data_IF_456066789087
#
_entry.id   IF_456066789087
#
_cell.length_a   1.000
_cell.length_b   1.000
_cell.length_c   1.000
_cell.angle_alpha   90.00
_cell.angle_beta   90.00
_cell.angle_gamma   90.00
#
_symmetry.space_group_name_H-M   'P 1'
#
loop_
_entity.id
_entity.type
_entity.pdbx_description
1 polymer ?
#
# COMPACT_ATOMS: atom_id res chain seq x y z
N UNK A 1 24.72 28.77 -28.18
CA UNK A 1 23.40 28.92 -28.46
C UNK A 1 22.66 28.34 -27.10
N UNK A 2 22.38 29.94 -26.10
CA UNK A 2 21.86 29.70 -25.21
C UNK A 2 19.98 29.57 -25.25
N UNK A 3 19.81 28.99 -24.12
CA UNK A 3 17.92 28.70 -24.51
C UNK A 3 18.04 29.04 -22.92
N UNK A 4 16.50 30.35 -23.23
CA UNK A 4 16.35 31.12 -21.82
C UNK A 4 15.45 30.53 -22.06
N UNK A 5 14.89 29.55 -20.74
CA UNK A 5 13.50 28.89 -20.88
C UNK A 5 12.83 30.12 -19.86
N UNK A 6 11.92 30.14 -20.20
CA UNK A 6 10.83 31.66 -19.82
C UNK A 6 9.69 30.97 -19.18
N UNK A 7 9.60 30.92 -17.45
CA UNK A 7 8.84 30.59 -16.91
C UNK A 7 7.13 31.27 -16.67
N UNK A 8 6.42 31.30 -17.55
CA UNK A 8 5.22 32.08 -17.29
C UNK A 8 4.62 31.54 -15.85
N UNK A 9 4.21 32.42 -14.93
CA UNK A 9 3.97 32.28 -13.39
C UNK A 9 2.35 32.87 -13.65
N UNK A 10 1.25 31.69 -13.80
CA UNK A 10 -0.14 31.98 -14.02
C UNK A 10 -0.24 32.02 -12.09
N UNK A 11 -0.67 33.44 -12.28
CA UNK A 11 -1.28 33.72 -10.79
C UNK A 11 -2.75 33.32 -10.77
N UNK A 12 -3.20 32.21 -10.62
CA UNK A 12 -4.95 32.41 -10.18
C UNK A 12 -5.54 32.94 -8.89
N UNK A 13 -5.83 33.90 -9.21
CA UNK A 13 -7.06 35.16 -8.30
C UNK A 13 -7.95 34.00 -7.72
N UNK A 14 -8.05 33.31 -6.52
CA UNK A 14 -8.86 32.70 -5.73
C UNK A 14 -9.93 33.93 -5.65
N UNK A 15 -10.66 34.09 -5.61
CA UNK A 15 -12.01 35.19 -5.24
C UNK A 15 -12.56 34.34 -3.80
N UNK A 16 -12.12 34.60 -2.74
CA UNK A 16 -12.73 34.81 -1.59
C UNK A 16 -14.44 35.37 -1.37
N UNK A 17 -15.36 34.25 -1.76
CA UNK A 17 -16.93 35.07 -1.25
C UNK A 17 -16.95 34.55 -0.28
N UNK A 18 -17.55 35.83 0.71
CA UNK A 18 -17.46 35.52 2.38
C UNK A 18 -19.06 35.67 2.17
N UNK A 19 -19.28 34.53 3.36
CA UNK A 19 -20.72 34.17 3.44
C UNK A 19 -21.28 34.94 4.72
N UNK A 20 -21.95 35.84 4.23
CA UNK A 20 -22.57 37.19 5.79
C UNK A 20 -23.75 35.92 6.34
N UNK A 21 -22.77 35.76 7.68
CA UNK A 21 -24.09 35.06 8.45
C UNK A 21 -25.27 36.11 8.88
N UNK A 22 -26.37 36.04 8.55
CA UNK A 22 -27.10 36.86 9.17
C UNK A 22 -27.90 36.28 10.31
N UNK A 23 -27.05 36.80 11.32
CA UNK A 23 -28.22 36.64 12.44
C UNK A 23 -29.30 36.97 12.60
N UNK A 24 -30.62 36.11 12.42
CA UNK A 24 -32.02 37.14 12.62
C UNK A 24 -32.48 37.25 14.22
N UNK A 25 -31.83 37.67 14.31
CA UNK A 25 -32.66 38.64 15.53
C UNK A 25 -34.25 38.38 15.82
N UNK A 26 -34.30 37.04 16.57
CA UNK A 26 -36.27 37.03 16.45
C UNK A 26 -37.00 37.88 18.15
N UNK A 27 -36.98 39.23 17.74
CA UNK A 27 -37.64 39.72 18.80
C UNK A 27 -38.87 39.15 19.32
N UNK A 28 -39.31 38.61 19.85
CA UNK A 28 -40.53 37.84 20.67
C UNK A 28 -41.04 38.90 21.81
N UNK A 29 -41.81 40.12 21.48
CA UNK A 29 -42.64 41.30 21.97
C UNK A 29 -44.04 39.81 22.39
N UNK A 30 -43.62 39.75 23.42
CA UNK A 30 -45.08 38.94 24.59
C UNK A 30 -45.55 39.79 24.86
N UNK A 31 -46.78 39.87 24.39
CA UNK A 31 -48.32 41.10 25.53
C UNK A 31 -48.56 40.10 25.66
N UNK A 32 -48.95 40.42 27.01
CA UNK A 32 -49.26 39.47 28.07
C UNK A 32 -51.02 39.81 27.90
N UNK A 33 -52.06 39.13 27.41
CA UNK A 33 -53.27 39.46 28.49
C UNK A 33 -53.61 38.32 29.35
N UNK A 34 -53.93 38.99 30.32
CA UNK A 34 -54.35 37.68 31.50
C UNK A 34 -55.56 37.20 31.09
N UNK A 35 -55.89 35.88 31.08
CA UNK A 35 -56.81 34.91 31.27
C UNK A 35 -56.86 33.35 31.48
N UNK A 36 -57.21 32.91 32.64
CA UNK A 36 -56.77 31.67 33.48
C UNK A 36 -57.50 30.83 32.32
N UNK A 37 -56.41 29.80 32.12
CA UNK A 37 -56.79 27.94 32.63
C UNK A 37 -55.34 27.18 32.53
N UNK A 38 -54.75 27.29 33.93
CA UNK A 38 -53.55 26.49 33.39
C UNK A 38 -54.18 24.92 33.57
N UNK A 39 -53.89 23.93 32.66
CA UNK A 39 -53.82 22.88 32.96
C UNK A 39 -52.94 22.24 32.11
N UNK A 40 -52.07 21.19 33.13
CA UNK A 40 -50.83 21.23 33.02
C UNK A 40 -50.33 20.00 31.43
N UNK A 41 -49.90 21.20 30.96
CA UNK A 41 -48.60 20.25 29.93
C UNK A 41 -47.12 19.33 30.39
N UNK A 42 -47.40 18.27 31.06
CA UNK A 42 -46.24 17.24 31.26
C UNK A 42 -45.98 16.93 29.87
N UNK A 43 -44.56 16.46 30.17
CA UNK A 43 -43.73 16.12 28.90
C UNK A 43 -43.73 16.87 27.67
N UNK A 44 -42.58 18.19 27.61
CA UNK A 44 -42.07 18.27 26.60
C UNK A 44 -40.65 17.58 26.89
N UNK A 45 -40.25 16.32 26.45
CA UNK A 45 -39.02 15.60 26.26
C UNK A 45 -38.05 16.53 25.26
N UNK A 46 -37.69 17.25 25.72
CA UNK A 46 -36.57 17.78 24.81
C UNK A 46 -35.50 16.87 24.39
N UNK A 47 -35.60 16.13 23.13
CA UNK A 47 -34.94 15.51 22.86
C UNK A 47 -34.15 16.47 21.89
N UNK A 48 -32.70 16.89 23.09
CA UNK A 48 -31.70 17.45 22.74
C UNK A 48 -30.78 16.37 21.32
N UNK A 49 -31.14 16.23 20.41
CA UNK A 49 -30.28 15.80 19.30
C UNK A 49 -29.22 16.41 18.85
N UNK A 50 -28.42 16.32 20.09
CA UNK A 50 -27.04 16.83 19.59
C UNK A 50 -26.97 16.55 18.26
N UNK A 51 -26.93 17.27 17.36
CA UNK A 51 -26.55 17.38 16.38
C UNK A 51 -24.44 17.28 16.22
N UNK A 52 -24.43 16.05 16.31
CA UNK A 52 -23.25 15.88 15.94
C UNK A 52 -22.31 16.02 14.66
N UNK A 53 -21.97 17.72 14.64
CA UNK A 53 -21.24 17.98 13.06
C UNK A 53 -20.30 16.60 12.96
N UNK A 54 -20.28 16.01 12.03
CA UNK A 54 -19.78 15.06 11.24
C UNK A 54 -18.20 15.29 11.15
N UNK A 55 -17.49 14.73 12.17
CA UNK A 55 -15.76 14.80 12.66
C UNK A 55 -15.62 14.85 10.93
N UNK A 56 -14.69 15.77 10.47
CA UNK A 56 -13.51 15.81 9.37
C UNK A 56 -12.66 14.63 9.36
N UNK A 57 -12.86 14.01 8.74
CA UNK A 57 -11.52 12.38 8.43
C UNK A 57 -10.38 13.10 7.70
N UNK A 58 -9.70 12.53 8.64
CA UNK A 58 -7.83 12.19 7.96
C UNK A 58 -7.50 12.24 7.04
N UNK A 59 -7.12 13.21 5.76
CA UNK A 59 -6.32 12.46 4.93
C UNK A 59 -5.24 11.32 5.39
N UNK A 60 -4.88 10.09 4.60
CA UNK A 60 -3.81 8.99 4.63
C UNK A 60 -3.00 8.98 3.46
N UNK A 61 -1.80 8.54 3.35
CA UNK A 61 -0.65 8.09 2.74
C UNK A 61 -0.17 6.91 3.05
N UNK A 62 -0.43 6.08 1.54
CA UNK A 62 0.63 4.88 1.83
C UNK A 62 1.86 4.80 1.22
N UNK A 63 2.84 5.05 2.10
CA UNK A 63 4.25 4.62 1.56
C UNK A 63 4.82 3.38 1.18
N UNK A 64 4.96 3.02 0.24
CA UNK A 64 5.67 1.26 -0.22
C UNK A 64 6.76 1.64 -1.07
N UNK A 65 7.63 1.67 -1.03
CA UNK A 65 9.17 1.45 -1.86
C UNK A 65 9.22 0.30 -2.50
N UNK A 66 9.67 0.10 -3.89
CA UNK A 66 10.09 -0.78 -5.12
C UNK A 66 10.65 -2.00 -4.49
N UNK A 67 10.64 -3.36 -4.42
CA UNK A 67 10.97 -4.38 -3.91
C UNK A 67 11.95 -5.11 -4.92
N UNK A 68 12.73 -5.36 -4.62
CA UNK A 68 14.17 -6.40 -5.75
C UNK A 68 14.13 -7.12 -4.92
N UNK A 69 14.16 -8.42 -5.60
CA UNK A 69 14.93 -9.74 -4.97
C UNK A 69 15.18 -10.91 -5.62
N UNK A 70 15.30 -11.99 -5.40
CA UNK A 70 15.64 -13.19 -6.34
C UNK A 70 14.61 -14.44 -6.11
N UNK A 71 14.35 -15.22 -6.89
CA UNK A 71 13.59 -16.17 -6.52
C UNK A 71 13.58 -16.78 -5.17
N UNK A 72 12.98 -16.82 -4.65
CA UNK A 72 12.55 -17.81 -3.51
C UNK A 72 13.16 -17.13 -2.26
N UNK A 73 14.05 -15.72 -2.64
CA UNK A 73 14.49 -14.82 -0.94
C UNK A 73 13.52 -14.57 0.22
N UNK A 74 13.78 -14.44 1.18
CA UNK A 74 13.19 -13.96 1.68
C UNK A 74 12.59 -12.36 1.98
N UNK A 75 12.67 -11.79 1.20
CA UNK A 75 12.07 -10.71 1.19
C UNK A 75 11.11 -10.58 0.98
N UNK A 76 10.54 -8.90 1.83
CA UNK A 76 8.96 -8.79 1.58
C UNK A 76 8.60 -7.50 1.24
N UNK A 77 7.24 -7.49 0.68
CA UNK A 77 6.55 -6.11 0.37
C UNK A 77 6.41 -5.78 1.57
N UNK A 78 6.82 -4.40 1.75
CA UNK A 78 6.43 -3.79 3.00
C UNK A 78 5.76 -2.04 2.38
N UNK A 79 4.75 -1.94 2.96
CA UNK A 79 3.67 -0.78 3.06
C UNK A 79 3.88 -0.12 4.21
N UNK A 80 3.67 0.84 4.58
CA UNK A 80 3.12 1.45 5.58
C UNK A 80 2.69 2.70 5.44
N UNK A 81 1.21 2.49 6.05
CA UNK A 81 -0.15 3.37 6.55
C UNK A 81 0.30 4.71 7.19
N UNK A 82 0.42 5.53 7.21
CA UNK A 82 0.06 6.92 8.03
C UNK A 82 -0.30 7.97 7.57
N UNK A 83 -1.19 8.73 8.53
CA UNK A 83 -2.05 10.14 8.51
C UNK A 83 -1.23 11.19 7.60
N UNK A 84 -2.10 11.99 6.66
CA UNK A 84 -1.11 12.98 6.31
C UNK A 84 -1.39 14.37 6.81
N UNK A 85 -0.37 14.60 8.10
CA UNK A 85 -0.58 15.87 8.46
C UNK A 85 0.73 15.63 7.76
N UNK A 86 0.80 17.64 8.13
CA UNK A 86 1.61 18.74 7.33
C UNK A 86 2.88 18.60 7.99
N UNK A 87 2.92 18.29 9.45
CA UNK A 87 3.98 18.29 10.29
C UNK A 87 4.66 16.95 10.99
N UNK A 88 3.80 15.85 10.99
CA UNK A 88 4.25 14.90 11.67
C UNK A 88 3.45 13.58 10.94
N UNK A 89 3.86 12.61 10.24
CA UNK A 89 2.93 11.13 9.68
C UNK A 89 2.87 10.18 11.01
N UNK A 90 1.76 9.95 11.63
CA UNK A 90 1.54 9.16 12.35
C UNK A 90 1.32 7.93 12.04
N UNK A 91 1.45 6.78 12.63
CA UNK A 91 1.52 5.49 11.88
C UNK A 91 0.21 5.45 12.25
N UNK A 92 -0.79 4.89 11.39
CA UNK A 92 -2.17 4.03 11.38
C UNK A 92 -1.84 2.60 12.25
N UNK A 93 -2.38 1.90 12.98
CA UNK A 93 -2.18 0.80 13.23
C UNK A 93 -3.56 -0.27 13.38
N UNK A 94 -4.03 -0.70 13.22
CA UNK A 94 -4.85 -1.39 12.99
C UNK A 94 -5.71 -1.80 11.81
N UNK A 95 -5.57 -1.09 10.96
CA UNK A 95 -6.53 -0.58 9.63
C UNK A 95 -5.69 -1.71 8.89
N UNK A 96 -7.15 -2.31 8.14
CA UNK A 96 -7.43 -2.78 7.08
C UNK A 96 -6.60 -2.83 5.75
N UNK A 97 -5.96 -3.42 4.99
CA UNK A 97 -4.93 -2.98 4.05
C UNK A 97 -5.13 -4.24 3.20
N UNK A 98 -5.56 -3.68 1.30
CA UNK A 98 -5.67 -4.79 0.96
C UNK A 98 -4.01 -4.57 -0.33
N UNK A 99 -3.45 -5.48 -0.63
CA UNK A 99 -2.59 -5.54 -1.25
C UNK A 99 -2.73 -6.40 -2.70
N UNK A 100 -3.18 -5.89 -4.15
CA UNK A 100 -3.38 -6.47 -5.36
C UNK A 100 -2.17 -6.75 -6.20
N UNK A 101 -1.55 -7.91 -5.74
CA UNK A 101 -0.34 -8.27 -6.75
C UNK A 101 -0.96 -9.23 -7.86
N UNK A 102 -0.39 -9.61 -8.74
CA UNK A 102 -0.15 -10.46 -9.75
C UNK A 102 -1.85 -11.11 -9.86
N UNK A 103 -3.14 -10.21 -10.08
CA UNK A 103 -4.61 -10.46 -9.82
C UNK A 103 -4.79 -11.33 -8.43
N UNK A 104 -3.93 -10.89 -7.17
CA UNK A 104 -4.44 -12.02 -6.06
C UNK A 104 -5.02 -10.99 -5.23
N UNK A 105 -5.71 -10.98 -4.24
CA UNK A 105 -6.07 -9.87 -3.24
C UNK A 105 -5.37 -10.37 -2.14
N UNK A 106 -4.35 -9.89 -1.28
CA UNK A 106 -4.04 -10.22 0.39
C UNK A 106 -4.75 -9.04 0.86
N UNK A 107 -5.47 -9.73 2.31
CA UNK A 107 -5.51 -8.40 3.18
C UNK A 107 -4.90 -8.74 4.38
N UNK A 108 -4.49 -7.40 4.71
CA UNK A 108 -3.50 -7.30 5.72
C UNK A 108 -4.21 -6.87 6.38
N UNK A 109 -3.71 -6.64 8.37
CA UNK A 109 -3.82 -5.59 9.11
C UNK A 109 -2.59 -4.65 9.30
N UNK A 110 -2.74 -3.19 9.50
CA UNK A 110 -1.25 -2.80 9.93
C UNK A 110 -0.79 -2.83 11.54
N UNK A 111 0.15 -3.04 11.88
CA UNK A 111 0.75 -3.10 12.88
C UNK A 111 1.07 -2.11 13.78
N UNK A 112 1.60 -1.85 15.34
CA UNK A 112 1.84 -0.51 15.58
C UNK A 112 2.35 0.56 15.23
N UNK A 113 3.43 0.33 13.97
CA UNK A 113 4.32 0.94 13.26
C UNK A 113 3.66 1.74 11.71
N UNK A 114 1.87 1.33 11.60
CA UNK A 114 1.17 1.52 10.23
C UNK A 114 1.86 0.85 9.53
N UNK A 115 2.31 -0.61 9.45
CA UNK A 115 3.15 -1.04 8.77
C UNK A 115 2.49 -2.78 8.24
N UNK A 116 2.15 -3.01 7.26
CA UNK A 116 1.66 -4.65 6.67
C UNK A 116 3.14 -4.84 5.79
N UNK A 117 2.75 -6.19 5.91
CA UNK A 117 4.16 -7.15 5.26
C UNK A 117 3.56 -7.98 4.71
N UNK A 118 4.08 -8.39 3.13
CA UNK A 118 3.50 -9.63 2.69
C UNK A 118 4.68 -10.28 2.09
N UNK A 119 5.24 -11.80 2.16
CA UNK A 119 5.47 -12.53 1.34
C UNK A 119 5.80 -12.80 0.03
N UNK A 120 6.64 -13.04 -0.93
CA UNK A 120 6.19 -13.02 -1.83
C UNK A 120 6.70 -14.08 -2.56
N UNK A 121 5.84 -14.97 -2.99
CA UNK A 121 5.92 -16.01 -3.36
C UNK A 121 5.51 -16.54 -5.06
N UNK A 122 6.20 -15.86 -6.09
CA UNK A 122 5.99 -15.25 -7.25
C UNK A 122 6.94 -15.68 -8.32
N UNK A 123 6.46 -15.75 -8.94
CA UNK A 123 7.58 -16.58 -10.41
C UNK A 123 8.65 -15.29 -10.53
N UNK A 124 9.30 -15.44 -11.05
CA UNK A 124 10.73 -14.66 -11.84
C UNK A 124 9.90 -13.44 -12.97
N UNK A 125 10.25 -12.14 -12.46
CA UNK A 125 9.62 -11.27 -13.39
C UNK A 125 9.11 -9.85 -13.00
N UNK A 126 8.54 -8.83 -14.00
CA UNK A 126 8.55 -7.90 -12.61
C UNK A 126 6.61 -7.75 -12.70
N UNK A 127 6.44 -7.31 -10.99
CA UNK A 127 4.87 -7.28 -11.23
C UNK A 127 5.10 -5.76 -10.47
N UNK A 128 3.34 -5.35 -10.54
CA UNK A 128 2.81 -4.32 -9.87
C UNK A 128 2.23 -4.26 -8.82
N UNK A 129 2.52 -4.15 -7.93
CA UNK A 129 1.72 -4.11 -6.54
C UNK A 129 1.02 -3.21 -6.41
N UNK A 130 -0.33 -3.48 -5.92
CA UNK A 130 -1.52 -1.82 -5.72
C UNK A 130 -1.91 -2.43 -4.70
N UNK A 131 -1.22 -1.36 -3.16
CA UNK A 131 -1.77 -1.16 -1.95
C UNK A 131 -2.92 -0.24 -1.92
N UNK A 132 -3.80 -0.48 -1.17
CA UNK A 132 -5.08 0.02 -0.73
C UNK A 132 -5.51 -0.04 0.37
N UNK A 133 -6.40 1.48 0.99
CA UNK A 133 -7.13 1.34 2.50
C UNK A 133 -8.17 2.08 1.79
N UNK A 134 -8.97 1.39 2.31
CA UNK A 134 -10.58 1.94 2.37
C UNK A 134 -10.97 3.19 2.75
N UNK A 135 -10.00 3.45 3.54
CA UNK A 135 -10.75 4.22 4.95
C UNK A 135 -11.56 3.85 5.61
N UNK A 136 -11.65 4.55 6.28
CA UNK A 136 -12.53 4.09 8.04
C UNK A 136 -13.20 5.92 8.27
N UNK A 137 -14.09 5.38 9.52
CA UNK A 137 -14.96 6.81 10.36
C UNK A 137 -14.18 7.53 10.26
N UNK A 138 -12.60 7.59 10.77
CA UNK A 138 -11.45 8.55 10.91
C UNK A 138 -10.80 9.05 9.68
N UNK A 139 -10.53 8.53 9.08
CA UNK A 139 -9.46 8.36 7.82
C UNK A 139 -10.10 8.06 6.53
N UNK A 140 -9.46 9.23 5.69
CA UNK A 140 -10.23 9.09 4.28
C UNK A 140 -9.31 7.77 3.38
N UNK A 141 -9.58 7.07 2.46
CA UNK A 141 -9.40 6.38 1.67
C UNK A 141 -7.98 6.50 0.65
N UNK A 142 -6.69 5.48 0.64
CA UNK A 142 -5.76 6.18 0.03
C UNK A 142 -5.48 4.92 -0.55
N UNK A 143 -4.43 5.00 -1.41
CA UNK A 143 -4.02 4.10 -2.72
C UNK A 143 -2.53 4.76 -3.41
N UNK A 144 -1.77 3.45 -2.87
CA UNK A 144 -0.07 3.21 -3.54
C UNK A 144 -0.03 2.52 -4.30
N UNK A 145 1.02 2.37 -5.43
CA UNK A 145 1.47 1.81 -6.35
C UNK A 145 3.21 1.30 -5.69
N UNK A 146 3.67 0.14 -6.01
CA UNK A 146 4.78 -0.47 -5.61
C UNK A 146 5.31 -1.33 -6.81
N UNK A 147 6.56 -1.11 -7.42
CA UNK A 147 7.16 -2.18 -8.64
C UNK A 147 7.61 -3.43 -7.64
N UNK A 148 7.63 -4.86 -7.93
CA UNK A 148 8.14 -6.16 -7.80
C UNK A 148 9.09 -6.20 -8.58
N UNK A 149 10.05 -7.03 -8.23
CA UNK A 149 11.55 -7.63 -9.53
C UNK A 149 12.10 -8.77 -8.75
N UNK A 150 11.40 -9.40 -9.41
CA UNK A 150 12.00 -10.86 -9.08
C UNK A 150 12.96 -11.18 -9.81
N UNK A 151 14.02 -11.30 -9.80
CA UNK A 151 15.65 -11.92 -10.39
C UNK A 151 15.54 -13.34 -10.71
N UNK A 152 15.37 -14.42 -11.71
CA UNK A 152 15.85 -15.35 -11.80
C UNK A 152 17.21 -15.92 -11.10
N UNK A 153 17.78 -17.15 -10.30
CA UNK A 153 18.30 -17.76 -9.99
C UNK A 153 19.29 -18.53 -11.25
N UNK A 154 18.70 -18.62 -11.99
CA UNK A 154 19.21 -19.13 -13.78
C UNK A 154 19.04 -18.36 -14.53
N UNK A 155 20.03 -17.76 -14.79
CA UNK A 155 20.14 -16.50 -16.40
C UNK A 155 20.88 -17.42 -17.32
N UNK A 156 20.38 -17.77 -18.85
CA UNK A 156 21.15 -17.96 -20.06
C UNK A 156 20.82 -17.16 -21.03
N UNK A 157 21.68 -17.22 -22.16
CA UNK A 157 21.38 -16.34 -23.25
C UNK A 157 21.05 -16.99 -24.19
N UNK A 158 20.11 -16.60 -24.88
CA UNK A 158 19.59 -16.88 -26.51
C UNK A 158 20.44 -16.97 -27.17
N UNK A 159 21.12 -18.43 -28.21
CA UNK A 159 21.76 -18.61 -28.99
C UNK A 159 21.47 -18.81 -30.33
N UNK A 160 21.38 -18.44 -31.38
CA UNK A 160 21.01 -18.22 -33.02
C UNK A 160 22.64 -19.31 -33.07
N UNK A 161 22.84 -20.78 -33.72
CA UNK A 161 23.99 -21.47 -34.21
C UNK A 161 23.57 -21.85 -35.64
N UNK A 162 25.36 -21.39 -36.53
CA UNK A 162 24.87 -21.73 -37.60
C UNK A 162 25.61 -23.16 -37.87
N UNK A 163 25.89 -24.35 -38.48
CA UNK A 163 26.44 -25.60 -38.74
C UNK A 163 27.32 -25.30 -38.25
N UNK A 164 28.68 -25.77 -37.41
CA UNK A 164 29.61 -26.06 -37.30
C UNK A 164 30.73 -24.00 -36.86
N UNK A 165 29.54 -23.61 -36.09
CA UNK A 165 30.05 -22.15 -35.46
C UNK A 165 30.42 -22.73 -34.08
N UNK A 166 31.50 -22.10 -33.60
CA UNK A 166 31.66 -21.95 -32.79
C UNK A 166 31.17 -21.47 -31.40
N UNK A 167 29.98 -21.23 -31.73
CA UNK A 167 29.07 -20.28 -30.68
C UNK A 167 28.59 -21.23 -29.51
N UNK A 168 29.03 -20.67 -28.06
CA UNK A 168 28.53 -21.51 -27.05
C UNK A 168 27.18 -20.99 -26.47
N UNK A 169 26.88 -21.78 -25.40
CA UNK A 169 25.31 -21.68 -24.44
C UNK A 169 26.23 -21.30 -23.23
N UNK A 170 25.87 -19.93 -22.65
CA UNK A 170 26.10 -19.98 -20.88
C UNK A 170 25.20 -19.90 -20.22
N UNK A 171 25.34 -20.27 -18.98
CA UNK A 171 24.43 -20.29 -18.18
C UNK A 171 24.87 -19.63 -17.12
N UNK A 172 24.31 -18.86 -16.51
CA UNK A 172 24.94 -18.43 -15.03
C UNK A 172 23.70 -19.12 -13.84
N UNK A 173 24.76 -19.69 -12.75
CA UNK A 173 23.60 -19.65 -11.49
C UNK A 173 23.94 -19.37 -10.64
N UNK A 174 22.39 -18.67 -9.42
CA UNK A 174 22.98 -17.79 -8.42
C UNK A 174 22.00 -18.23 -7.03
N UNK A 175 22.64 -17.84 -6.07
CA UNK A 175 22.18 -18.44 -5.03
C UNK A 175 20.78 -17.38 -5.02
N UNK A 176 20.09 -17.65 -3.92
CA UNK A 176 19.07 -16.70 -3.53
C UNK A 176 19.18 -15.32 -3.07
N UNK A 177 20.37 -15.19 -2.85
CA UNK A 177 21.15 -13.80 -2.38
C UNK A 177 21.69 -13.16 -3.79
N UNK A 178 21.49 -14.03 -5.13
CA UNK A 178 22.43 -13.43 -6.24
C UNK A 178 23.47 -13.66 -6.20
N UNK A 179 24.30 -14.41 -5.45
CA UNK A 179 25.96 -14.60 -5.58
C UNK A 179 26.13 -15.76 -6.50
N UNK A 180 26.85 -15.68 -7.69
CA UNK A 180 27.10 -17.07 -8.48
C UNK A 180 27.80 -17.86 -7.96
N UNK A 181 26.97 -19.13 -7.94
CA UNK A 181 27.48 -20.58 -7.83
C UNK A 181 28.57 -20.83 -8.80
N UNK A 182 29.59 -21.09 -8.25
CA UNK A 182 30.55 -21.96 -8.94
C UNK A 182 30.23 -23.16 -9.13
N UNK A 183 30.83 -23.61 -11.09
CA UNK A 183 30.38 -25.18 -11.26
C UNK A 183 30.97 -26.26 -10.20
N UNK A 184 32.37 -26.22 -9.25
CA UNK A 184 32.15 -26.74 -8.60
C UNK A 184 31.30 -27.31 -7.40
N UNK A 185 30.64 -26.40 -7.25
CA UNK A 185 29.76 -26.29 -5.27
C UNK A 185 28.76 -27.16 -6.23
N UNK A 186 28.07 -26.52 -7.61
CA UNK A 186 26.87 -27.33 -8.58
C UNK A 186 27.49 -28.60 -8.38
N UNK A 187 28.49 -29.17 -9.04
CA UNK A 187 28.93 -30.83 -8.74
C UNK A 187 28.72 -31.31 -7.05
N UNK A 188 28.95 -30.88 -6.42
CA UNK A 188 28.92 -31.17 -5.08
C UNK A 188 27.33 -31.24 -4.65
N UNK A 189 26.23 -30.42 -5.32
CA UNK A 189 24.94 -30.31 -4.70
C UNK A 189 24.36 -31.53 -5.76
N UNK A 190 24.68 -31.77 -7.07
CA UNK A 190 24.18 -32.90 -7.72
C UNK A 190 24.57 -34.06 -7.26
N UNK A 191 26.09 -34.52 -6.83
CA UNK A 191 26.42 -35.40 -5.94
C UNK A 191 25.79 -36.52 -4.78
N UNK A 192 25.83 -34.57 -3.84
CA UNK A 192 24.41 -35.05 -2.86
C UNK A 192 23.27 -35.56 -3.04
N UNK A 193 22.46 -34.87 -4.08
CA UNK A 193 21.17 -35.03 -4.54
C UNK A 193 21.00 -36.65 -5.05
N UNK A 194 21.96 -37.22 -5.62
CA UNK A 194 22.45 -38.05 -6.06
C UNK A 194 22.54 -39.54 -5.11
N UNK A 195 22.94 -38.88 -4.25
CA UNK A 195 23.96 -40.15 -3.16
C UNK A 195 22.05 -39.99 -1.75
N UNK A 196 21.56 -39.11 -1.56
CA UNK A 196 20.17 -38.74 -0.83
C UNK A 196 19.24 -40.11 -1.59
N UNK A 197 19.14 -39.85 -3.16
CA UNK A 197 18.05 -40.39 -3.63
C UNK A 197 18.25 -41.96 -3.96
N UNK A 198 19.60 -42.26 -3.73
CA UNK A 198 19.91 -44.22 -3.64
C UNK A 198 19.60 -44.05 -2.28
N UNK A 199 19.70 -43.14 -1.34
CA UNK A 199 19.33 -43.65 -0.30
C UNK A 199 18.28 -43.98 0.19
N UNK A 200 16.91 -43.08 -0.19
CA UNK A 200 15.79 -43.39 -0.03
C UNK A 200 15.10 -44.23 -0.53
N UNK A 201 15.82 -44.68 -1.58
CA UNK A 201 15.49 -46.08 -2.74
C UNK A 201 15.78 -47.18 -1.59
N UNK A 202 16.69 -47.24 -0.69
CA UNK A 202 17.11 -48.18 -0.26
C UNK A 202 16.36 -48.40 1.37
N UNK A 203 15.70 -47.48 1.61
CA UNK A 203 14.63 -47.05 2.24
C UNK A 203 13.61 -47.75 2.53
N UNK A 204 13.27 -48.05 1.26
CA UNK A 204 11.99 -48.67 0.20
C UNK A 204 11.29 -50.20 -0.06
N UNK A 205 12.56 -50.76 0.36
CA UNK A 205 12.86 -52.52 0.19
C UNK A 205 12.75 -53.03 1.75
#
# INVERSE_FOLDING_TARGET
ISFIFLFIFLIGTVSATTIENETQTINNDLEISDDENIQAIDNIETSNEILSTPKAKTLTIINSPPVEMYYKDDSKLIATLTDNNNYMHHPISNAKVIININGVNYTKITDSRGQVMLSLNLESGEYMAKIIFEGCDFYHPSSSNSKVTIKPTINGNDIVKYHKNDTQYYVEFSDKKGNTIDPMTLQAYEYFAEVMTQKKAKMHI
#
